data_IF_906218245127
#
_entry.id   IF_906218245127
#
_cell.length_a   1.000
_cell.length_b   1.000
_cell.length_c   1.000
_cell.angle_alpha   90.00
_cell.angle_beta   90.00
_cell.angle_gamma   90.00
#
_symmetry.space_group_name_H-M   'P 1'
#
loop_
_entity.id
_entity.type
_entity.pdbx_description
1 polymer ?
#
# COMPACT_ATOMS: atom_id res chain seq x y z
N UNK A 1 11.69 11.12 0.10
CA UNK A 1 11.04 9.96 0.34
C UNK A 1 12.05 9.05 1.16
N UNK A 2 13.54 8.62 0.01
CA UNK A 2 14.29 7.24 0.18
C UNK A 2 14.96 7.94 1.65
N UNK A 3 15.22 9.13 1.69
CA UNK A 3 15.88 9.78 2.87
C UNK A 3 14.92 9.29 4.21
N UNK A 4 13.59 9.82 3.98
CA UNK A 4 12.73 9.58 5.12
C UNK A 4 12.31 8.25 5.27
N UNK A 5 12.47 7.49 4.42
CA UNK A 5 12.50 5.69 4.81
C UNK A 5 13.68 5.07 5.28
N UNK A 6 14.36 5.63 5.19
CA UNK A 6 15.98 5.17 5.85
C UNK A 6 16.42 5.34 6.83
N UNK A 7 15.74 6.68 7.31
CA UNK A 7 15.41 7.53 8.73
C UNK A 7 14.65 7.15 9.53
N UNK A 8 13.43 5.79 9.05
CA UNK A 8 12.52 5.59 9.73
C UNK A 8 12.70 4.51 9.34
N UNK A 9 12.78 3.15 11.07
CA UNK A 9 13.32 2.12 11.34
C UNK A 9 11.97 1.19 10.68
N UNK A 10 10.77 1.65 11.06
CA UNK A 10 9.95 0.72 11.31
C UNK A 10 8.62 1.83 10.77
N UNK A 11 8.21 1.89 9.26
CA UNK A 11 7.17 2.84 8.82
C UNK A 11 6.15 1.32 8.47
N UNK A 12 5.95 0.34 8.93
CA UNK A 12 4.98 -0.55 8.84
C UNK A 12 4.83 -1.22 7.28
N UNK A 13 3.54 -0.38 6.78
CA UNK A 13 3.11 -1.12 5.08
C UNK A 13 3.23 -0.02 4.68
N UNK A 14 3.53 0.52 3.40
CA UNK A 14 3.45 1.84 2.69
C UNK A 14 3.23 1.74 1.43
N UNK A 15 1.91 3.26 0.76
CA UNK A 15 1.37 3.18 -0.25
C UNK A 15 2.04 4.58 -1.49
N UNK A 16 2.56 4.36 -2.34
CA UNK A 16 3.19 5.47 -2.68
C UNK A 16 2.44 5.40 -4.51
N UNK A 17 1.08 6.76 -4.79
CA UNK A 17 0.61 6.90 -5.88
C UNK A 17 1.18 7.79 -6.53
N UNK A 18 1.33 7.94 -7.79
CA UNK A 18 1.58 9.28 -8.56
C UNK A 18 1.46 8.91 -10.07
N UNK A 19 2.62 9.67 -10.82
CA UNK A 19 2.93 9.90 -11.83
C UNK A 19 4.19 9.88 -12.38
N UNK A 20 4.97 8.88 -13.06
CA UNK A 20 5.72 9.22 -13.64
C UNK A 20 6.45 10.01 -14.76
N UNK A 21 7.53 10.48 -14.94
CA UNK A 21 8.14 11.28 -15.60
C UNK A 21 7.93 11.28 -17.25
N UNK A 22 7.76 10.03 -17.75
CA UNK A 22 7.31 10.06 -18.69
C UNK A 22 5.78 9.67 -18.64
N UNK A 23 5.12 9.94 -18.00
CA UNK A 23 3.99 10.22 -17.63
C UNK A 23 2.81 9.20 -17.56
N UNK A 24 3.03 8.38 -17.26
CA UNK A 24 2.31 6.61 -16.65
C UNK A 24 2.42 6.58 -15.07
N UNK A 25 0.85 5.90 -14.89
CA UNK A 25 0.10 6.05 -13.71
C UNK A 25 1.35 4.94 -12.92
N UNK A 26 1.43 5.35 -11.30
CA UNK A 26 2.77 4.70 -10.77
C UNK A 26 1.85 4.35 -9.34
N UNK A 27 2.04 3.29 -8.68
CA UNK A 27 1.95 2.69 -7.51
C UNK A 27 3.13 2.03 -7.03
N UNK A 28 3.67 2.43 -5.62
CA UNK A 28 4.66 1.24 -5.28
C UNK A 28 4.13 0.81 -3.79
N UNK A 29 3.78 -0.44 -3.15
CA UNK A 29 3.43 -0.71 -2.75
C UNK A 29 4.42 -1.99 -1.53
N UNK A 30 4.69 -1.14 -0.25
CA UNK A 30 5.95 -2.61 0.37
C UNK A 30 4.87 -2.96 2.17
N UNK A 31 5.89 -4.18 1.88
CA UNK A 31 5.50 -4.49 3.40
C UNK A 31 6.80 -4.78 4.22
N UNK A 32 6.57 -4.13 5.43
CA UNK A 32 7.45 -4.75 6.32
C UNK A 32 6.91 -5.43 8.02
N UNK A 33 7.98 -5.98 8.34
CA UNK A 33 7.11 -6.81 9.54
C UNK A 33 8.21 -7.15 10.92
N UNK A 34 8.00 -7.11 12.09
CA UNK A 34 8.54 -7.62 13.33
C UNK A 34 8.53 -8.58 13.73
N UNK A 35 7.65 -9.22 13.46
CA UNK A 35 7.23 -10.17 13.60
C UNK A 35 7.24 -11.07 13.32
N UNK A 36 7.50 -12.92 13.63
CA UNK A 36 7.75 -13.96 12.91
C UNK A 36 6.34 -14.12 11.70
N UNK A 37 5.35 -14.18 12.40
CA UNK A 37 3.81 -14.62 11.63
C UNK A 37 3.38 -13.10 10.66
N UNK A 38 4.08 -11.78 10.81
CA UNK A 38 4.09 -11.04 10.10
C UNK A 38 5.40 -10.87 8.80
N UNK A 39 6.47 -11.28 8.96
CA UNK A 39 7.41 -11.93 7.77
C UNK A 39 7.05 -12.63 7.51
N UNK A 40 6.54 -14.12 7.77
CA UNK A 40 6.10 -15.11 7.05
C UNK A 40 5.13 -14.81 5.49
N UNK A 41 5.38 -13.89 5.07
CA UNK A 41 4.54 -13.61 3.54
C UNK A 41 5.31 -13.09 2.35
N UNK A 42 5.07 -13.57 1.18
CA UNK A 42 5.58 -13.14 -0.05
C UNK A 42 4.45 -12.99 -1.05
N UNK A 43 4.43 -12.12 -1.52
CA UNK A 43 3.58 -11.24 -2.75
C UNK A 43 3.45 -12.82 -4.31
N UNK A 44 2.71 -13.07 -4.49
CA UNK A 44 2.42 -13.70 -5.51
C UNK A 44 1.08 -12.97 -6.48
N UNK A 45 1.74 -12.82 -7.77
CA UNK A 45 1.14 -12.60 -9.03
C UNK A 45 0.00 -13.57 -9.09
N UNK A 46 -1.44 -12.90 -9.39
CA UNK A 46 -2.71 -13.71 -9.36
C UNK A 46 -3.10 -12.85 -11.00
N UNK A 47 -3.17 -13.24 -12.13
CA UNK A 47 -3.46 -12.50 -13.56
C UNK A 47 -2.90 -10.78 -13.33
N UNK A 48 -3.89 -9.88 -12.67
CA UNK A 48 -3.41 -8.38 -12.45
C UNK A 48 -3.60 -7.83 -11.06
N UNK A 49 -3.48 -8.93 -10.51
CA UNK A 49 -4.19 -8.94 -9.31
C UNK A 49 -2.81 -9.34 -8.11
N UNK A 50 -2.47 -8.85 -7.11
CA UNK A 50 -0.81 -9.21 -6.35
C UNK A 50 -1.92 -9.90 -4.61
N UNK A 51 -1.82 -11.21 -4.62
CA UNK A 51 -1.87 -11.39 -2.94
C UNK A 51 -0.99 -11.94 -2.21
N UNK A 52 -1.08 -11.82 -1.26
CA UNK A 52 -0.30 -12.53 0.11
C UNK A 52 -0.16 -13.78 0.08
N UNK A 53 0.98 -14.43 -0.04
CA UNK A 53 0.80 -15.85 0.29
C UNK A 53 1.74 -15.92 1.60
N UNK A 54 1.79 -17.20 2.82
CA UNK A 54 2.35 -17.37 3.54
C UNK A 54 3.57 -18.37 2.84
N UNK A 55 4.70 -17.97 3.36
CA UNK A 55 5.95 -18.90 2.87
C UNK A 55 6.22 -19.76 3.09
N UNK A 56 5.87 -20.51 4.49
CA UNK A 56 6.05 -21.48 5.04
C UNK A 56 4.82 -21.72 6.14
N UNK A 57 3.61 -22.32 5.18
CA UNK A 57 2.08 -22.54 6.10
C UNK A 57 2.29 -23.36 7.63
N UNK A 58 3.24 -24.16 7.73
CA UNK A 58 3.35 -24.14 9.49
C UNK A 58 3.74 -23.21 10.17
N UNK A 59 4.29 -22.52 9.60
CA UNK A 59 4.30 -20.83 10.73
C UNK A 59 3.51 -20.01 11.02
N UNK A 60 2.47 -20.60 10.06
CA UNK A 60 1.10 -19.13 9.98
C UNK A 60 0.30 -19.55 11.03
N UNK A 61 0.22 -18.02 12.22
CA UNK A 61 -0.76 -18.56 13.16
C UNK A 61 -2.07 -17.99 13.07
N UNK A 62 -2.03 -16.77 12.90
CA UNK A 62 -3.64 -16.04 12.56
C UNK A 62 -3.59 -15.49 11.12
N UNK A 63 -4.06 -15.93 10.00
CA UNK A 63 -3.76 -15.53 8.79
C UNK A 63 -4.61 -14.03 8.59
N UNK A 64 -5.89 -13.45 9.26
CA UNK A 64 -6.59 -12.50 8.43
C UNK A 64 -5.82 -11.25 8.55
N UNK A 65 -4.74 -11.10 8.72
CA UNK A 65 -4.13 -9.83 8.69
C UNK A 65 -2.70 -9.72 7.75
N UNK A 66 -2.49 -11.13 7.38
CA UNK A 66 -1.40 -11.62 6.94
C UNK A 66 -2.02 -11.69 4.83
N UNK A 67 -2.96 -13.29 4.85
CA UNK A 67 -3.31 -13.08 3.65
C UNK A 67 -4.40 -12.49 3.19
N UNK A 68 -4.02 -11.60 2.43
CA UNK A 68 -5.19 -10.58 1.60
C UNK A 68 -4.85 -10.43 0.13
N UNK A 69 -5.96 -9.78 -0.13
CA UNK A 69 -5.27 -9.35 -1.80
C UNK A 69 -4.81 -7.90 -1.57
N UNK A 70 -3.24 -7.00 -1.84
CA UNK A 70 -2.81 -5.92 -1.68
C UNK A 70 -3.00 -5.14 -2.71
N UNK A 71 -3.07 -5.90 -4.26
CA UNK A 71 -3.72 -5.33 -5.21
C UNK A 71 -4.51 -5.63 -6.04
N UNK A 72 -5.95 -5.44 -6.42
CA UNK A 72 -6.98 -5.73 -6.86
C UNK A 72 -7.28 -4.75 -8.30
N UNK A 73 -7.54 -5.44 -9.53
CA UNK A 73 -7.58 -4.58 -10.97
C UNK A 73 -9.10 -4.41 -11.28
N UNK A 74 -10.22 -3.55 -11.30
CA UNK A 74 -11.49 -3.66 -11.81
C UNK A 74 -11.45 -2.32 -13.02
N UNK A 75 -11.41 -3.36 -14.09
CA UNK A 75 -11.38 -2.40 -15.60
C UNK A 75 -10.45 -1.13 -15.57
N UNK A 76 -10.49 0.19 -15.53
CA UNK A 76 -9.58 1.02 -15.31
C UNK A 76 -9.08 1.64 -13.98
N UNK A 77 -9.59 0.42 -13.21
CA UNK A 77 -9.18 0.95 -11.94
C UNK A 77 -8.18 -0.19 -10.89
N UNK A 78 -6.82 0.23 -10.47
CA UNK A 78 -6.05 -0.17 -10.05
C UNK A 78 -6.49 -0.04 -8.27
N UNK A 79 -6.52 -1.04 -7.72
CA UNK A 79 -6.88 -0.62 -6.31
C UNK A 79 -5.95 -1.38 -5.30
N UNK A 80 -5.27 -0.61 -3.87
CA UNK A 80 -3.46 -0.95 -3.20
C UNK A 80 -4.26 -0.81 -1.87
N UNK A 81 -3.94 -1.57 -1.25
CA UNK A 81 -4.48 -1.64 0.41
C UNK A 81 -2.93 -2.43 1.37
N UNK A 82 -3.46 -2.34 2.48
CA UNK A 82 -3.05 -2.91 3.38
C UNK A 82 -3.13 -4.42 4.23
N UNK A 83 -4.50 -4.47 3.54
CA UNK A 83 -5.45 -5.38 4.22
C UNK A 83 -6.58 -6.22 3.37
N UNK A 84 -7.57 -6.92 3.94
CA UNK A 84 -8.98 -7.10 3.31
C UNK A 84 -9.66 -6.22 3.09
N UNK A 85 -9.68 -5.38 3.25
CA UNK A 85 -10.34 -3.44 2.49
C UNK A 85 -10.27 -3.46 1.37
N UNK A 86 -8.87 -4.11 0.07
CA UNK A 86 -8.87 -4.09 -0.97
C UNK A 86 -10.26 -4.68 -1.80
N UNK A 87 -10.46 -6.07 -1.30
CA UNK A 87 -11.84 -7.15 -1.42
C UNK A 87 -12.82 -5.90 -1.46
N UNK A 88 -13.07 -5.49 -0.32
CA UNK A 88 -14.01 -4.30 -0.23
C UNK A 88 -14.51 -3.21 -1.08
N UNK A 89 -13.33 -2.37 -1.22
CA UNK A 89 -13.41 -1.48 -2.51
C UNK A 89 -13.59 -2.12 -3.66
N UNK A 90 -13.19 -3.05 -3.99
CA UNK A 90 -13.22 -4.25 -4.83
C UNK A 90 -14.58 -4.17 -5.31
N UNK A 91 -15.46 -4.93 -4.36
CA UNK A 91 -16.83 -5.42 -4.37
C UNK A 91 -17.93 -3.71 -4.96
N UNK A 92 -17.52 -2.83 -3.76
CA UNK A 92 -18.20 -2.08 -4.03
C UNK A 92 -18.12 -1.00 -5.43
N UNK A 93 -16.82 -1.10 -6.11
CA UNK A 93 -17.08 -0.01 -7.05
C UNK A 93 -17.61 -1.27 -8.51
N UNK A 94 -18.08 -2.74 -8.06
CA UNK A 94 -18.53 -4.34 -9.29
C UNK A 94 -19.77 -3.47 -8.34
N UNK A 95 -20.39 -3.37 -7.96
CA UNK A 95 -21.67 -2.51 -7.13
C UNK A 95 -22.11 -1.18 -7.48
N UNK A 96 -21.05 -0.75 -7.97
CA UNK A 96 -21.36 0.58 -9.05
C UNK A 96 -21.00 2.21 -7.66
N UNK A 97 -20.58 1.86 -6.86
CA UNK A 97 -20.76 2.27 -5.08
C UNK A 97 -18.92 3.28 -5.33
N UNK A 98 -18.64 4.15 -4.71
CA UNK A 98 -17.46 4.44 -3.93
C UNK A 98 -16.59 3.93 -3.37
N UNK A 99 -15.38 4.24 -3.59
CA UNK A 99 -13.87 3.89 -2.91
C UNK A 99 -14.53 4.73 -1.52
N UNK A 100 -14.81 5.59 -1.04
CA UNK A 100 -14.81 6.16 0.24
C UNK A 100 -16.48 5.09 0.38
N UNK A 101 -17.72 4.76 0.18
CA UNK A 101 -18.68 3.89 1.00
C UNK A 101 -18.39 2.80 1.06
N UNK A 102 -17.13 2.00 0.50
CA UNK A 102 -16.40 1.18 0.69
C UNK A 102 -15.79 1.25 2.33
N UNK A 103 -15.14 2.11 2.63
CA UNK A 103 -13.86 1.98 3.52
C UNK A 103 -14.73 2.86 4.77
N UNK A 104 -16.21 3.48 4.53
CA UNK A 104 -16.87 4.27 5.69
C UNK A 104 -17.17 2.65 6.46
N UNK A 105 -17.22 0.89 5.63
CA UNK A 105 -18.15 0.43 6.34
C UNK A 105 -16.82 -0.14 6.88
N UNK A 106 -15.61 -0.01 6.93
CA UNK A 106 -14.05 -0.43 8.11
C UNK A 106 -14.00 0.48 8.88
N UNK A 107 -12.64 0.31 9.14
CA UNK A 107 -12.13 0.75 10.69
C UNK A 107 -10.53 0.75 10.52
N UNK A 108 -9.47 0.68 11.49
CA UNK A 108 -8.50 0.08 11.38
C UNK A 108 -8.13 -1.34 12.11
N UNK A 109 -6.94 -1.89 11.97
CA UNK A 109 -7.29 -3.39 12.39
C UNK A 109 -7.66 -3.77 13.75
N UNK A 110 -8.01 -4.82 13.95
CA UNK A 110 -8.19 -5.24 15.40
C UNK A 110 -7.33 -5.75 16.08
N UNK A 111 -5.80 -5.45 15.86
CA UNK A 111 -4.82 -5.66 16.59
C UNK A 111 -4.38 -4.56 17.96
N UNK A 112 -4.91 -4.83 19.20
CA UNK A 112 -4.51 -4.00 20.26
C UNK A 112 -3.08 -4.52 20.70
N UNK A 113 -2.30 -4.05 21.12
CA UNK A 113 -2.50 -2.56 21.38
C UNK A 113 -2.26 -1.35 20.36
N UNK A 114 -1.95 -2.17 19.41
CA UNK A 114 -1.41 -0.95 18.23
C UNK A 114 -2.22 -0.25 17.25
N UNK A 115 -3.72 -1.28 16.72
CA UNK A 115 -5.17 -0.70 16.22
C UNK A 115 -4.32 -0.21 14.50
N UNK A 116 -3.71 -1.18 14.33
CA UNK A 116 -3.14 -0.70 13.27
C UNK A 116 -4.09 0.21 11.91
N UNK A 117 -3.15 1.09 11.22
CA UNK A 117 -4.36 2.00 10.34
C UNK A 117 -4.06 1.44 8.66
N UNK A 118 -5.48 1.18 8.76
CA UNK A 118 -5.77 0.60 7.21
C UNK A 118 -5.61 1.81 6.17
N UNK A 119 -4.51 1.65 5.82
CA UNK A 119 -4.16 2.78 4.43
C UNK A 119 -4.45 1.85 2.79
N UNK A 120 -5.12 2.93 1.70
CA UNK A 120 -5.94 2.19 1.15
C UNK A 120 -5.13 3.08 -0.64
N UNK A 121 -5.08 2.91 -1.15
CA UNK A 121 -5.43 3.61 -2.54
C UNK A 121 -6.06 3.37 -4.10
N UNK A 122 -6.47 4.30 -4.63
CA UNK A 122 -6.98 3.67 -6.18
C UNK A 122 -6.32 4.51 -7.14
N UNK A 123 -5.91 4.14 -8.05
CA UNK A 123 -5.72 4.79 -9.70
C UNK A 123 -7.09 4.61 -10.33
N UNK A 124 -7.79 5.42 -11.15
CA UNK A 124 -8.42 5.52 -11.96
C UNK A 124 -8.28 6.34 -13.21
N UNK A 125 -7.93 5.56 -13.94
CA UNK A 125 -7.64 5.76 -15.54
C UNK A 125 -8.37 6.19 -16.68
N UNK A 126 -9.77 5.62 -16.09
CA UNK A 126 -11.55 5.97 -16.94
C UNK A 126 -11.47 7.08 -17.35
N UNK A 127 -11.17 8.34 -17.30
CA UNK A 127 -11.37 9.75 -17.86
C UNK A 127 -10.11 10.44 -17.59
N UNK A 128 -8.57 9.71 -17.96
CA UNK A 128 -7.43 10.79 -17.06
C UNK A 128 -6.99 10.02 -15.84
N UNK A 129 -5.93 10.48 -15.29
CA UNK A 129 -5.52 10.27 -13.64
C UNK A 129 -6.46 10.66 -12.72
N UNK A 130 -6.94 9.91 -11.94
CA UNK A 130 -7.22 10.12 -10.75
C UNK A 130 -7.01 9.64 -10.12
N UNK A 131 -5.78 10.06 -8.64
CA UNK A 131 -5.34 9.35 -7.66
C UNK A 131 -5.99 9.32 -6.11
N UNK A 132 -6.86 8.59 -5.19
CA UNK A 132 -7.22 8.68 -3.94
C UNK A 132 -6.46 7.50 -2.90
N UNK A 133 -6.09 8.40 -1.73
CA UNK A 133 -5.70 7.95 -0.74
C UNK A 133 -6.60 8.17 0.12
N UNK A 134 -6.04 7.20 1.30
CA UNK A 134 -7.18 6.82 2.66
C UNK A 134 -6.60 6.27 3.63
N UNK A 135 -6.45 6.87 5.11
CA UNK A 135 -6.25 6.29 6.00
C UNK A 135 -6.95 6.11 7.30
N UNK A 136 -7.45 5.02 7.84
CA UNK A 136 -8.12 4.62 8.85
C UNK A 136 -7.41 4.50 10.12
N UNK A 137 -8.02 4.67 11.00
CA UNK A 137 -7.30 5.13 12.13
C UNK A 137 -8.05 5.17 13.50
N UNK A 138 -7.27 4.82 14.92
CA UNK A 138 -7.47 5.13 15.82
C UNK A 138 -7.81 6.46 16.19
N UNK A 139 -8.19 7.38 17.18
CA UNK A 139 -8.39 7.90 17.85
C UNK A 139 -6.84 8.17 19.22
N UNK A 140 -5.68 8.13 18.80
CA UNK A 140 -4.96 7.59 19.83
C UNK A 140 -4.99 6.54 20.87
N UNK A 141 -5.23 5.30 19.85
CA UNK A 141 -5.24 3.86 20.87
C UNK A 141 -6.53 3.59 21.03
N UNK A 142 -8.00 4.74 21.26
CA UNK A 142 -9.39 4.43 21.78
C UNK A 142 -9.89 3.24 20.39
N UNK A 143 -9.56 2.43 20.84
CA UNK A 143 -10.45 1.29 19.85
C UNK A 143 -12.24 1.26 19.58
N UNK A 144 -12.94 2.80 20.13
CA UNK A 144 -14.07 3.08 20.09
C UNK A 144 -14.09 3.88 18.89
N UNK A 145 -12.88 4.85 18.92
CA UNK A 145 -13.12 5.92 18.17
C UNK A 145 -12.06 5.75 17.03
N UNK A 146 -13.03 5.73 15.79
CA UNK A 146 -12.31 5.50 14.31
C UNK A 146 -12.18 7.09 13.68
N UNK A 147 -10.93 7.39 12.66
CA UNK A 147 -10.61 8.60 12.19
C UNK A 147 -10.51 7.98 10.56
N UNK A 148 -11.27 9.00 10.00
CA UNK A 148 -11.31 8.57 8.72
C UNK A 148 -10.77 9.84 7.67
N UNK A 149 -9.72 9.00 6.96
CA UNK A 149 -9.09 10.12 5.81
C UNK A 149 -9.11 9.94 4.68
N UNK A 150 -9.37 11.20 3.73
CA UNK A 150 -9.74 10.82 1.84
C UNK A 150 -8.94 11.98 1.52
N UNK A 151 -8.10 11.65 0.90
CA UNK A 151 -7.28 12.52 -0.03
C UNK A 151 -7.36 12.24 -1.81
N UNK A 152 -7.35 13.16 -2.14
CA UNK A 152 -8.29 13.09 -3.84
C UNK A 152 -6.97 13.85 -4.78
N UNK A 153 -6.32 13.48 -5.39
CA UNK A 153 -5.38 14.31 -6.05
C UNK A 153 -5.75 13.90 -7.85
N UNK A 154 -6.44 15.38 -8.68
CA UNK A 154 -6.59 15.05 -10.05
C UNK A 154 -5.47 15.53 -10.98
N UNK A 155 -5.04 14.46 -11.92
CA UNK A 155 -3.82 14.75 -12.49
C UNK A 155 -2.42 15.03 -12.57
N UNK A 156 -2.25 14.69 -11.56
CA UNK A 156 -0.43 15.37 -10.89
C UNK A 156 0.24 15.37 -11.85
N UNK A 157 1.24 16.62 -11.38
CA UNK A 157 2.66 16.64 -12.67
C UNK A 157 3.64 15.39 -12.88
N UNK A 158 3.83 15.36 -13.76
CA UNK A 158 5.35 13.92 -13.74
C UNK A 158 5.74 13.84 -12.76
N UNK A 159 6.20 13.12 -12.94
CA UNK A 159 7.21 12.82 -11.68
C UNK A 159 6.92 13.20 -10.48
N UNK A 160 6.17 13.66 -9.91
CA UNK A 160 5.00 13.68 -8.11
C UNK A 160 3.98 12.72 -7.98
N UNK A 161 4.09 12.32 -6.85
CA UNK A 161 3.87 11.23 -6.32
C UNK A 161 3.43 11.75 -4.70
N UNK A 162 1.96 10.47 -3.93
CA UNK A 162 1.93 10.98 -2.44
C UNK A 162 2.61 9.57 -1.96
N UNK A 163 2.88 9.72 -0.55
CA UNK A 163 3.41 8.39 0.43
C UNK A 163 2.39 8.80 1.58
N UNK A 164 1.88 7.94 2.18
CA UNK A 164 1.31 7.27 2.95
C UNK A 164 2.00 5.66 3.56
N UNK A 165 1.86 5.87 4.99
CA UNK A 165 2.43 4.22 5.67
C UNK A 165 1.31 4.45 6.71
N UNK A 166 1.77 3.10 7.24
CA UNK A 166 0.53 2.84 8.92
C UNK A 166 1.48 3.36 9.92
N UNK A 167 2.82 3.89 10.21
CA UNK A 167 3.10 3.96 11.41
C UNK A 167 4.10 5.07 11.32
N UNK A 168 3.95 6.43 12.41
CA UNK A 168 5.25 7.31 12.11
C UNK A 168 6.16 6.91 12.69
N UNK A 169 6.67 5.93 13.64
CA UNK A 169 8.14 5.77 14.18
C UNK A 169 7.95 4.13 14.68
N UNK A 170 8.73 4.20 15.05
CA UNK A 170 9.38 2.49 15.72
C UNK A 170 8.69 2.75 16.81
N UNK A 171 8.27 1.86 17.67
CA UNK A 171 7.45 1.91 19.19
C UNK A 171 6.60 0.87 19.74
N UNK A 172 6.52 0.89 21.09
CA UNK A 172 5.61 -0.19 21.19
C UNK A 172 4.68 0.59 22.17
N UNK A 173 3.11 0.84 22.25
CA UNK A 173 2.52 0.25 20.97
C UNK A 173 2.82 1.42 19.59
N UNK A 174 2.79 0.67 18.80
CA UNK A 174 3.20 1.47 17.09
C UNK A 174 2.19 2.89 17.27
N UNK A 175 3.12 4.12 16.58
CA UNK A 175 1.71 5.23 16.98
C UNK A 175 1.48 5.16 15.16
N UNK A 176 0.36 5.83 14.89
CA UNK A 176 -0.40 5.64 13.46
C UNK A 176 0.77 6.68 12.79
N UNK A 177 0.54 6.89 11.90
CA UNK A 177 1.20 7.96 10.50
C UNK A 177 0.06 9.30 11.01
N UNK A 178 0.37 10.36 10.59
CA UNK A 178 -0.32 11.97 10.89
C UNK A 178 0.22 12.59 9.65
N UNK A 179 -1.09 13.43 9.78
CA UNK A 179 -0.62 14.50 8.51
C UNK A 179 -1.44 14.26 7.29
N UNK A 180 -0.80 15.19 6.24
CA UNK A 180 -1.18 14.91 5.03
C UNK A 180 -0.23 13.98 4.62
N UNK A 181 -0.91 12.61 3.31
CA UNK A 181 0.21 12.42 2.71
C UNK A 181 1.45 13.13 1.88
N UNK A 182 2.67 12.53 2.31
CA UNK A 182 4.03 13.56 1.66
C UNK A 182 4.14 13.26 0.18
N UNK A 183 4.37 14.32 -0.09
CA UNK A 183 4.30 14.76 -1.50
C UNK A 183 5.72 14.30 -1.83
N UNK A 184 6.35 13.34 -3.16
CA UNK A 184 7.17 13.09 -3.06
C UNK A 184 7.39 13.08 -4.46
N UNK A 185 9.00 13.05 -5.04
CA UNK A 185 9.54 12.90 -6.59
C UNK A 185 9.77 11.69 -7.01
N UNK A 186 8.81 11.02 -8.19
CA UNK A 186 8.84 9.87 -8.95
C UNK A 186 10.09 10.41 -9.90
N UNK A 187 11.62 10.17 -9.80
CA UNK A 187 12.39 10.13 -10.67
C UNK A 187 13.13 8.40 -11.06
N UNK A 188 13.45 8.56 -12.34
CA UNK A 188 13.64 7.18 -13.39
C UNK A 188 12.63 6.34 -13.28
N UNK A 189 13.26 5.05 -14.40
CA UNK A 189 12.32 3.93 -14.65
C UNK A 189 11.76 3.41 -13.90
N UNK A 190 11.18 2.12 -13.81
CA UNK A 190 10.63 1.21 -12.81
C UNK A 190 11.44 0.50 -11.91
N UNK A 191 12.72 0.35 -12.68
CA UNK A 191 13.67 -0.58 -12.24
C UNK A 191 14.39 0.56 -10.86
N UNK A 192 14.46 1.43 -11.33
CA UNK A 192 15.36 2.70 -10.87
C UNK A 192 14.31 2.61 -9.21
N UNK A 193 13.11 2.74 -9.54
CA UNK A 193 12.55 3.21 -8.23
C UNK A 193 12.18 2.20 -7.47
N UNK A 194 12.32 0.84 -7.91
CA UNK A 194 12.37 -0.41 -7.28
C UNK A 194 13.25 -0.39 -6.39
N UNK A 195 14.87 -0.14 -7.22
CA UNK A 195 16.05 -0.79 -5.92
C UNK A 195 16.00 0.73 -5.16
N UNK A 196 15.47 1.77 -5.74
CA UNK A 196 15.58 3.30 -4.92
C UNK A 196 15.14 2.73 -3.35
N UNK A 197 13.66 2.61 -3.28
CA UNK A 197 12.14 2.02 -2.65
C UNK A 197 13.52 1.55 -1.48
N UNK A 198 13.20 -0.46 -2.60
CA UNK A 198 13.97 -1.51 -1.51
C UNK A 198 14.81 -1.14 -0.68
N UNK A 199 16.44 -0.77 -1.35
CA UNK A 199 17.20 -0.31 -0.58
C UNK A 199 17.37 0.66 0.61
N UNK A 200 16.37 1.62 0.65
CA UNK A 200 15.71 2.82 1.67
C UNK A 200 15.01 1.77 2.54
N UNK A 201 14.22 0.78 2.66
CA UNK A 201 13.84 0.09 3.50
C UNK A 201 14.68 -0.69 4.64
N UNK A 202 14.29 -0.85 5.57
CA UNK A 202 15.41 -1.19 6.44
C UNK A 202 15.21 -2.61 6.15
N UNK A 203 16.49 -3.47 6.71
CA UNK A 203 17.49 -4.52 5.82
C UNK A 203 16.49 -5.91 6.93
N UNK A 204 16.29 -5.53 7.93
CA UNK A 204 15.72 -6.86 9.20
C UNK A 204 13.85 -6.57 9.06
N UNK A 205 13.63 -5.39 8.60
CA UNK A 205 12.36 -5.35 8.64
C UNK A 205 11.49 -5.75 7.22
N UNK A 206 12.01 -5.40 6.17
CA UNK A 206 11.38 -5.62 4.49
C UNK A 206 11.30 -7.13 4.78
N UNK A 207 9.93 -6.94 3.63
CA UNK A 207 9.00 -8.35 3.29
C UNK A 207 9.05 -8.51 1.84
N UNK A 208 8.46 -7.54 1.50
CA UNK A 208 8.31 -7.83 -0.20
C UNK A 208 7.24 -6.27 -0.61
N UNK A 209 7.69 -5.95 -1.96
CA UNK A 209 7.90 -4.69 -2.74
C UNK A 209 7.23 -5.09 -3.97
N UNK A 210 5.87 -4.39 -4.50
CA UNK A 210 5.20 -4.72 -5.78
C UNK A 210 5.60 -2.81 -6.14
N UNK A 211 5.81 -2.53 -7.62
CA UNK A 211 5.68 -1.53 -7.89
C UNK A 211 5.21 -1.58 -9.39
N UNK A 212 4.83 -0.88 -9.97
CA UNK A 212 3.63 -0.85 -11.25
C UNK A 212 3.69 0.46 -12.02
N UNK A 213 4.04 0.65 -13.25
CA UNK A 213 3.57 1.14 -14.19
C UNK A 213 2.75 1.33 -15.07
N UNK A 214 1.97 2.25 -15.28
CA UNK A 214 1.19 2.18 -15.86
C UNK A 214 0.43 3.00 -16.90
N UNK A 215 0.18 2.16 -18.38
CA UNK A 215 -0.17 3.40 -19.54
C UNK A 215 -1.57 3.69 -19.57
N UNK A 216 -1.49 5.06 -18.99
CA UNK A 216 -3.15 5.75 -18.60
C UNK A 216 -3.89 5.59 -20.00
N UNK A 217 -3.68 5.48 -21.15
CA UNK A 217 -4.36 5.46 -22.64
C UNK A 217 -4.90 4.42 -22.59
N UNK A 218 -4.16 3.50 -22.22
CA UNK A 218 -4.47 1.72 -22.60
C UNK A 218 -4.46 0.94 -20.93
N UNK A 219 -4.40 1.20 -20.27
CA UNK A 219 -4.26 0.53 -18.66
C UNK A 219 -2.94 -0.93 -19.10
N UNK A 220 -2.13 -0.81 -19.96
CA UNK A 220 -1.07 -1.75 -20.56
C UNK A 220 -0.19 -1.21 -19.00
N UNK A 221 0.86 -2.17 -18.27
CA UNK A 221 1.48 -1.74 -17.50
C UNK A 221 2.77 -2.63 -17.22
N UNK A 222 3.80 -2.41 -16.66
CA UNK A 222 5.32 -2.84 -16.49
C UNK A 222 5.33 -3.21 -14.94
N UNK A 223 5.21 -4.27 -14.35
CA UNK A 223 5.48 -4.81 -12.66
C UNK A 223 6.51 -5.40 -12.81
N UNK A 224 7.73 -5.05 -11.25
CA UNK A 224 7.88 -5.20 -10.60
C UNK A 224 8.01 -5.62 -9.30
N UNK A 225 7.84 -6.80 -9.08
CA UNK A 225 8.00 -7.65 -7.28
C UNK A 225 9.43 -8.04 -7.01
N UNK A 226 9.52 -7.68 -6.06
CA UNK A 226 10.69 -8.45 -4.88
C UNK A 226 10.09 -9.43 -3.54
N UNK A 227 10.54 -10.08 -3.06
CA UNK A 227 9.95 -10.65 -2.10
C UNK A 227 11.51 -11.21 -1.60
N UNK A 228 11.66 -10.96 -0.22
CA UNK A 228 13.07 -11.11 0.98
C UNK A 228 13.00 -12.49 1.00
N UNK A 229 12.37 -13.36 0.99
CA UNK A 229 12.35 -14.52 1.28
C UNK A 229 12.43 -15.59 -0.16
N UNK A 230 11.59 -14.92 -1.41
CA UNK A 230 12.32 -15.86 -2.69
C UNK A 230 13.66 -15.47 -2.58
N UNK A 231 13.91 -16.57 -2.76
CA UNK A 231 16.11 -16.34 -3.08
C UNK A 231 16.93 -17.02 -1.60
N UNK A 232 16.28 -17.22 -0.77
CA UNK A 232 17.22 -17.71 0.21
C UNK A 232 16.66 -19.39 0.51
#
# INVERSE_FOLDING_TARGET
>A
MFEYLAANEYPGRGIILGKSEDGRAVFAYFIMGRSINSRNRIFEVCKDDIKTKAFDESLLSDPSLIIYSPVRVFGKNTIVSNGDQTDTIYEYLNEQKTFEDALYTRTFEPDAPNFTPRISGLIDIENGLRLKLSILKSDNGNESQSLRFFYNYDNPKCGEGFFIHTYKENGDPLKSFEGEPKKVNLKGNIDKLTESLWNSLNTDNKISLAVRYIDISTGKYDQVIKNKLEGM
#
